data_IF_531819363667
#
_entry.id   IF_531819363667
#
_cell.length_a   1.000
_cell.length_b   1.000
_cell.length_c   1.000
_cell.angle_alpha   90.00
_cell.angle_beta   90.00
_cell.angle_gamma   90.00
#
_symmetry.space_group_name_H-M   'P 1'
#
loop_
_entity.id
_entity.type
_entity.pdbx_description
1 polymer ?
#
# COMPACT_ATOMS: atom_id res chain seq x y z
N UNK A 1 -2.40 8.38 10.08
CA UNK A 1 -2.76 6.88 10.20
C UNK A 1 -2.57 6.28 10.86
N UNK A 2 -1.16 5.40 11.49
CA UNK A 2 -1.46 4.78 13.14
C UNK A 2 -2.64 5.48 13.90
N UNK A 3 -2.30 6.46 14.43
CA UNK A 3 -2.95 7.10 15.60
C UNK A 3 -4.52 7.13 15.21
N UNK A 4 -4.88 7.09 14.23
CA UNK A 4 -6.42 7.40 13.59
C UNK A 4 -7.25 5.93 13.66
N UNK A 5 -6.13 4.71 12.83
CA UNK A 5 -6.61 3.40 13.30
C UNK A 5 -6.82 2.93 14.64
N UNK A 6 -6.06 3.26 15.72
CA UNK A 6 -5.86 2.68 17.06
C UNK A 6 -7.19 3.70 17.73
N UNK A 7 -7.25 4.58 17.39
CA UNK A 7 -8.68 5.42 18.29
C UNK A 7 -9.68 4.81 17.53
N UNK A 8 -10.24 4.45 16.15
CA UNK A 8 -11.15 3.40 15.77
C UNK A 8 -11.00 2.21 16.53
N UNK A 9 -10.02 2.07 17.10
CA UNK A 9 -10.34 0.37 17.83
C UNK A 9 -9.45 -1.00 17.10
N UNK A 10 -8.78 -0.39 16.36
CA UNK A 10 -7.54 -1.50 15.50
C UNK A 10 -6.99 -2.25 15.98
N UNK A 11 -5.99 -3.02 16.34
CA UNK A 11 -4.59 -3.39 16.69
C UNK A 11 -3.91 -3.04 15.35
N UNK A 12 -3.08 -2.15 15.90
CA UNK A 12 -2.08 -1.19 14.30
C UNK A 12 -1.14 -2.08 14.59
N UNK A 13 -0.02 -2.56 13.99
CA UNK A 13 1.59 -3.09 13.95
C UNK A 13 2.33 -1.98 12.96
N UNK A 14 3.27 -1.29 13.32
CA UNK A 14 3.99 -0.85 12.26
C UNK A 14 5.14 -1.44 11.84
N UNK A 15 5.50 -1.66 10.84
CA UNK A 15 6.93 -2.58 10.20
C UNK A 15 8.13 -1.65 10.47
N UNK A 16 8.27 -0.71 10.34
CA UNK A 16 9.30 0.61 10.87
C UNK A 16 8.30 2.16 11.33
N UNK A 17 8.98 2.64 12.06
CA UNK A 17 9.19 4.17 12.62
C UNK A 17 9.64 4.93 12.15
N UNK A 18 10.73 4.62 11.87
CA UNK A 18 11.59 5.54 11.19
C UNK A 18 12.39 5.17 9.82
N UNK A 19 12.74 6.31 8.86
CA UNK A 19 13.23 6.35 7.91
C UNK A 19 14.93 5.50 7.67
N UNK A 20 15.19 5.10 8.79
CA UNK A 20 16.72 4.92 8.80
C UNK A 20 16.74 3.56 9.42
N UNK A 21 15.58 3.12 9.49
CA UNK A 21 15.13 1.69 10.02
C UNK A 21 15.24 0.89 8.62
N UNK A 22 15.80 -0.45 8.17
CA UNK A 22 16.01 -1.17 6.35
C UNK A 22 15.52 -2.20 7.27
N UNK A 23 14.33 -2.54 6.05
CA UNK A 23 13.64 -3.91 6.04
C UNK A 23 13.81 -4.23 4.96
N UNK A 24 14.06 -5.59 4.54
CA UNK A 24 13.97 -6.68 3.22
C UNK A 24 12.29 -6.82 3.28
N UNK A 25 11.94 -7.01 2.27
CA UNK A 25 10.35 -7.45 1.79
C UNK A 25 9.73 -8.78 2.28
N UNK A 26 10.67 -9.80 2.69
CA UNK A 26 10.33 -10.73 3.67
C UNK A 26 10.33 -10.43 5.05
N UNK A 27 11.16 -9.52 5.61
CA UNK A 27 11.33 -9.06 6.87
C UNK A 27 9.65 -8.49 7.45
N UNK A 28 9.06 -7.58 6.00
CA UNK A 28 8.49 -6.84 6.47
C UNK A 28 6.83 -7.89 6.23
N UNK A 29 6.98 -8.78 5.70
CA UNK A 29 5.84 -10.02 5.30
C UNK A 29 5.77 -10.34 6.53
N UNK A 30 7.03 -11.74 7.37
CA UNK A 30 6.97 -12.23 8.55
C UNK A 30 6.28 -11.72 9.59
N UNK A 31 6.21 -9.87 9.67
CA UNK A 31 5.60 -9.28 10.87
C UNK A 31 4.09 -9.26 10.61
N UNK A 32 3.96 -9.50 9.30
CA UNK A 32 2.90 -9.47 9.17
C UNK A 32 1.83 -10.82 9.59
N UNK A 33 2.47 -12.02 8.87
CA UNK A 33 2.54 -13.67 8.92
C UNK A 33 2.52 -13.71 10.64
N UNK A 34 3.47 -13.32 10.92
CA UNK A 34 3.39 -13.83 12.64
C UNK A 34 2.60 -13.45 13.73
N UNK A 35 2.41 -12.13 13.16
CA UNK A 35 0.67 -11.40 13.99
C UNK A 35 -0.57 -11.73 13.23
N UNK A 36 -0.69 -12.38 12.80
CA UNK A 36 -2.03 -13.25 12.24
C UNK A 36 -2.29 -11.71 11.32
N UNK A 37 -2.05 -10.82 10.87
CA UNK A 37 -2.46 -9.59 10.16
C UNK A 37 -3.88 -9.61 9.07
N UNK A 38 -5.21 -9.40 9.65
CA UNK A 38 -6.23 -9.43 8.38
C UNK A 38 -6.11 -8.48 7.70
N UNK A 39 -5.06 -7.59 7.56
CA UNK A 39 -4.94 -6.63 6.82
C UNK A 39 -3.34 -5.83 6.72
N UNK A 40 -2.66 -5.89 5.95
CA UNK A 40 -1.33 -5.49 5.76
C UNK A 40 -1.53 -4.24 4.67
N UNK A 41 -1.02 -3.34 5.06
CA UNK A 41 -0.67 -1.89 4.33
C UNK A 41 0.57 -1.20 4.19
N UNK A 42 1.00 -1.32 3.24
CA UNK A 42 2.34 -0.69 2.59
C UNK A 42 2.38 0.82 1.69
N UNK A 43 2.95 1.60 2.08
CA UNK A 43 2.59 2.50 1.84
C UNK A 43 3.88 3.72 0.74
N UNK A 44 4.24 3.94 -0.39
CA UNK A 44 4.93 4.24 -1.11
C UNK A 44 4.64 5.45 -1.50
N UNK A 45 5.66 6.07 -1.81
CA UNK A 45 5.86 7.61 -2.77
C UNK A 45 7.05 6.98 -3.88
N UNK A 46 6.69 7.31 -5.03
CA UNK A 46 7.91 6.74 -6.40
C UNK A 46 7.37 7.84 -7.32
N UNK A 47 8.31 8.15 -7.75
CA UNK A 47 8.91 9.40 -8.63
C UNK A 47 8.90 8.96 -10.11
N UNK A 48 8.41 9.38 -11.04
CA UNK A 48 9.02 9.67 -12.09
C UNK A 48 9.72 10.69 -13.02
N UNK A 49 10.50 10.78 -13.91
CA UNK A 49 11.25 11.34 -14.60
C UNK A 49 10.30 12.41 -15.61
N UNK A 50 9.27 11.00 -15.83
CA UNK A 50 7.82 11.58 -16.71
C UNK A 50 7.06 12.41 -15.87
N UNK A 51 6.67 13.33 -16.30
CA UNK A 51 6.09 14.59 -15.92
C UNK A 51 4.86 14.46 -15.56
N UNK A 52 4.41 13.57 -17.23
CA UNK A 52 2.76 13.36 -17.12
C UNK A 52 2.39 12.02 -16.58
N UNK A 53 2.88 11.15 -15.99
CA UNK A 53 2.51 10.52 -15.17
C UNK A 53 2.32 10.82 -13.59
N UNK A 54 0.98 11.03 -13.39
CA UNK A 54 0.32 11.23 -12.25
C UNK A 54 -0.83 10.39 -11.52
N UNK A 55 -1.42 9.85 -10.26
CA UNK A 55 -2.18 9.55 -9.71
C UNK A 55 -1.72 8.47 -8.99
N UNK A 56 -2.70 7.74 -8.40
CA UNK A 56 -2.67 6.82 -7.62
C UNK A 56 -2.79 5.32 -8.21
N UNK A 57 -2.48 4.62 -7.78
CA UNK A 57 -2.43 2.74 -8.34
C UNK A 57 -2.03 1.78 -7.22
N UNK A 58 -2.80 0.83 -7.61
CA UNK A 58 -3.11 -0.03 -5.85
C UNK A 58 -2.29 -1.20 -6.56
N UNK A 59 -1.37 -2.08 -5.88
CA UNK A 59 -0.84 -3.15 -6.54
C UNK A 59 -1.26 -4.31 -4.86
N UNK A 60 -1.72 -5.76 -5.83
CA UNK A 60 -2.56 -6.40 -4.76
C UNK A 60 -1.73 -7.71 -5.45
N UNK A 61 -1.45 -8.88 -5.00
CA UNK A 61 -1.45 -10.35 -4.66
C UNK A 61 -2.00 -10.56 -6.20
N UNK A 62 -1.61 -11.25 -7.15
CA UNK A 62 -2.88 -12.31 -8.00
C UNK A 62 -2.87 -13.03 -8.07
N UNK A 63 -3.82 -13.90 -8.31
CA UNK A 63 -4.18 -15.27 -8.13
C UNK A 63 -2.22 -16.16 -8.45
N UNK A 64 -2.11 -16.58 -7.60
CA UNK A 64 -0.81 -17.32 -7.96
C UNK A 64 -0.21 -17.64 -6.45
N UNK A 65 -0.20 -18.98 -6.36
CA UNK A 65 -0.18 -19.83 -5.94
C UNK A 65 0.08 -19.51 -4.00
N UNK A 66 0.80 -19.09 -3.26
CA UNK A 66 1.11 -18.79 -2.21
C UNK A 66 -0.09 -17.20 -2.11
N UNK A 67 -0.91 -16.95 -2.80
CA UNK A 67 -1.62 -16.04 -2.50
C UNK A 67 -3.25 -16.92 -3.20
N UNK A 68 -3.31 -17.43 -3.34
CA UNK A 68 -4.51 -17.63 -4.10
C UNK A 68 -5.61 -17.66 -2.92
N UNK A 69 -5.22 -17.86 -1.91
CA UNK A 69 -6.78 -17.33 -0.77
C UNK A 69 -7.17 -16.26 -0.39
N UNK A 70 -6.02 -15.46 -0.75
CA UNK A 70 -6.09 -13.99 -0.29
C UNK A 70 -6.12 -13.03 -1.51
N UNK A 71 -6.18 -13.21 -2.81
CA UNK A 71 -6.04 -12.28 -4.04
C UNK A 71 -7.52 -11.81 -4.42
N UNK A 72 -8.31 -12.59 -4.22
CA UNK A 72 -9.82 -11.72 -4.56
C UNK A 72 -10.06 -10.67 -3.51
N UNK A 73 -10.11 -11.05 -1.78
CA UNK A 73 -10.60 -10.21 -0.79
C UNK A 73 -9.26 -9.05 -1.24
N UNK A 74 -8.24 -9.33 -1.85
CA UNK A 74 -6.89 -7.99 -1.43
C UNK A 74 -7.41 -7.36 -2.62
N UNK A 75 -8.41 -7.89 -3.68
CA UNK A 75 -8.30 -6.47 -5.03
C UNK A 75 -9.61 -6.09 -4.27
N UNK A 76 -10.52 -6.89 -3.54
CA UNK A 76 -11.99 -5.96 -3.27
C UNK A 76 -10.97 -4.75 -2.27
N UNK A 77 -10.68 -4.81 -1.38
CA UNK A 77 -9.74 -3.61 0.07
C UNK A 77 -8.96 -3.11 -1.08
N UNK A 78 -8.26 -3.76 -1.79
CA UNK A 78 -7.31 -2.49 -3.04
C UNK A 78 -8.07 -1.68 -3.20
N UNK A 79 -8.96 -1.82 -4.18
CA UNK A 79 -9.78 -1.28 -5.03
C UNK A 79 -10.68 -0.03 -4.11
N UNK A 80 -11.14 -0.59 -3.06
CA UNK A 80 -12.44 0.40 -2.22
C UNK A 80 -10.95 1.54 -1.67
N UNK A 81 -9.86 0.91 -0.87
CA UNK A 81 -9.01 1.45 -0.63
C UNK A 81 -8.96 2.86 -1.47
N UNK A 82 -8.29 2.78 -3.00
CA UNK A 82 -8.04 3.40 -4.22
C UNK A 82 -9.17 4.41 -4.28
N UNK A 83 -10.18 3.80 -4.38
CA UNK A 83 -11.16 4.56 -4.65
C UNK A 83 -11.45 6.20 -3.64
N UNK A 84 -11.60 5.32 -2.50
CA UNK A 84 -12.05 6.47 -1.67
C UNK A 84 -10.94 7.60 -1.46
N UNK A 85 -9.20 7.22 -1.31
CA UNK A 85 -8.65 7.73 -1.48
C UNK A 85 -8.13 8.98 -2.33
N UNK A 86 -8.60 8.41 -3.68
CA UNK A 86 -8.91 9.02 -4.85
C UNK A 86 -9.64 9.94 -4.83
N UNK A 87 -10.32 9.42 -4.40
CA UNK A 87 -11.89 10.36 -4.34
C UNK A 87 -12.05 11.62 -3.49
N UNK A 88 -11.24 11.60 -2.21
CA UNK A 88 -11.40 12.67 -1.33
C UNK A 88 -10.19 13.49 -1.58
N UNK A 89 -9.22 12.96 -1.95
CA UNK A 89 -7.62 14.07 -2.75
C UNK A 89 -7.90 14.30 -3.95
N UNK A 90 -8.97 13.97 -4.95
CA UNK A 90 -8.85 14.36 -6.09
C UNK A 90 -7.94 14.18 -7.12
N UNK A 91 -6.98 13.21 -6.81
CA UNK A 91 -6.14 12.59 -8.15
C UNK A 91 -6.40 11.69 -8.81
N UNK A 92 -6.08 11.17 -9.82
CA UNK A 92 -6.30 10.64 -10.76
C UNK A 92 -5.90 9.28 -10.20
N UNK A 93 -7.13 7.98 -10.29
CA UNK A 93 -7.22 6.64 -10.26
C UNK A 93 -6.80 5.88 -11.11
N UNK A 94 -5.73 5.18 -11.27
CA UNK A 94 -4.63 4.25 -12.13
C UNK A 94 -4.89 2.64 -12.17
N UNK A 95 -6.44 2.68 -11.13
CA UNK A 95 -7.09 1.13 -11.04
C UNK A 95 -5.82 0.23 -10.10
N UNK A 96 -5.90 -0.57 -10.32
CA UNK A 96 -5.59 -2.12 -9.52
C UNK A 96 -4.36 -2.80 -10.65
N UNK A 97 -3.27 -3.15 -9.90
CA UNK A 97 -2.72 -4.08 -10.66
C UNK A 97 -1.90 -4.99 -9.75
N UNK A 98 -2.38 -6.17 -10.62
CA UNK A 98 -2.46 -7.61 -9.84
C UNK A 98 -0.96 -7.78 -9.71
N UNK A 99 0.05 -8.63 -9.18
CA UNK A 99 1.00 -9.36 -9.19
C UNK A 99 1.41 -10.44 -8.95
N UNK A 100 1.81 -10.98 -10.33
CA UNK A 100 1.63 -12.59 -10.48
C UNK A 100 3.24 -12.73 -10.51
N UNK A 101 4.66 -12.49 -10.44
CA UNK A 101 5.23 -12.30 -10.83
C UNK A 101 6.13 -13.39 -9.18
N UNK A 102 6.21 -14.50 -9.74
CA UNK A 102 7.28 -15.19 -8.19
C UNK A 102 8.74 -14.59 -7.86
N UNK A 103 9.35 -13.33 -8.86
CA UNK A 103 10.80 -13.16 -7.82
C UNK A 103 10.72 -12.08 -6.80
N UNK A 104 9.54 -11.42 -7.05
CA UNK A 104 9.42 -10.79 -5.54
C UNK A 104 8.87 -11.80 -4.56
N UNK A 105 9.75 -12.57 -4.04
CA UNK A 105 9.48 -13.77 -2.89
C UNK A 105 9.48 -12.67 -1.40
N UNK A 106 8.36 -12.19 -1.01
CA UNK A 106 8.42 -11.68 0.09
C UNK A 106 7.06 -12.90 1.09
N UNK A 107 6.83 -14.30 0.57
CA UNK A 107 6.34 -14.88 1.07
C UNK A 107 4.81 -14.61 2.24
N UNK A 108 4.18 -13.47 1.64
CA UNK A 108 3.38 -12.95 2.24
C UNK A 108 2.12 -13.74 2.39
N UNK A 109 1.73 -14.38 3.31
CA UNK A 109 0.06 -14.85 3.65
C UNK A 109 -1.15 -13.68 3.90
N UNK A 110 -0.39 -12.51 3.22
CA UNK A 110 -0.99 -11.10 4.35
C UNK A 110 -0.96 -10.42 2.79
N UNK A 111 -2.30 -9.60 2.90
CA UNK A 111 -2.55 -8.47 1.81
C UNK A 111 -1.46 -7.20 1.27
N UNK A 112 -1.15 -7.13 0.40
CA UNK A 112 -0.36 -6.27 -0.11
C UNK A 112 -0.40 -4.73 -0.73
N UNK A 113 -1.13 -3.74 0.50
CA UNK A 113 -1.14 -2.52 -0.32
C UNK A 113 0.27 -2.01 -0.91
N UNK A 114 0.15 -0.74 -1.84
CA UNK A 114 0.68 -0.34 -2.24
C UNK A 114 0.53 1.36 -2.58
N UNK A 115 -0.05 2.19 -1.90
CA UNK A 115 -0.43 3.40 -2.79
C UNK A 115 1.18 4.08 -3.48
N UNK A 116 0.52 4.84 -4.41
CA UNK A 116 1.65 5.67 -5.23
C UNK A 116 1.55 6.81 -4.96
N UNK A 117 2.25 7.71 -4.32
CA UNK A 117 1.99 9.05 -3.86
C UNK A 117 3.32 9.58 -4.68
N UNK A 118 2.71 10.61 -5.79
CA UNK A 118 3.67 11.56 -6.36
C UNK A 118 3.58 12.69 -6.12
N UNK A 119 4.63 13.16 -5.11
CA UNK A 119 4.69 14.12 -4.60
C UNK A 119 5.96 14.87 -5.57
N UNK A 120 5.17 15.26 -6.33
CA UNK A 120 5.47 16.35 -7.04
C UNK A 120 5.24 17.92 -6.44
N UNK A 121 6.38 18.37 -5.49
CA UNK A 121 6.27 19.39 -5.03
C UNK A 121 4.89 20.45 -5.09
N UNK A 122 4.15 20.74 -3.87
CA UNK A 122 3.37 21.67 -3.87
C UNK A 122 4.15 22.85 -3.01
N UNK A 123 4.78 23.84 -3.70
CA UNK A 123 5.00 24.95 -3.38
C UNK A 123 3.96 25.76 -3.27
N UNK A 124 3.37 26.91 -2.05
CA UNK A 124 2.94 27.72 -1.45
C UNK A 124 1.35 28.22 -2.15
N UNK A 125 1.07 28.08 -2.21
CA UNK A 125 -0.20 29.48 -1.83
C UNK A 125 -1.42 29.15 -0.72
N UNK A 126 -0.59 29.55 0.94
CA UNK A 126 -1.35 29.75 1.79
C UNK A 126 -0.83 31.32 1.91
N UNK A 127 -1.70 32.27 1.50
CA UNK A 127 -1.02 34.04 2.18
C UNK A 127 -2.50 34.12 2.53
N UNK A 128 -1.97 34.45 4.20
CA UNK A 128 -2.59 35.82 4.68
C UNK A 128 -2.68 37.08 3.74
#
# INVERSE_FOLDING_TARGET
MEKYLIDAGYKVILTRRSNSETFSNIERAEIGNENDADLVVRIHAYGSNNQSINGASMLVPGDVGYADDICEVSEQYGRSILDAMTDEVGMKNRGIVEKKILEDLTGLKSLSFWVKWDLCQIHKKISC
#
